data_IF_055804300021
#
_entry.id   IF_055804300021
#
_cell.length_a   1.000
_cell.length_b   1.000
_cell.length_c   1.000
_cell.angle_alpha   90.00
_cell.angle_beta   90.00
_cell.angle_gamma   90.00
#
_symmetry.space_group_name_H-M   'P 1'
#
loop_
_entity.id
_entity.type
_entity.pdbx_description
1 polymer ?
#
# COMPACT_ATOMS: atom_id res chain seq x y z
N UNK A 1 4.75 -5.02 12.60
CA UNK A 1 4.31 -6.52 11.94
C UNK A 1 5.17 -7.66 12.25
N UNK A 2 4.84 -8.88 12.45
CA UNK A 2 5.46 -9.77 13.02
C UNK A 2 6.19 -10.35 10.90
N UNK A 3 7.61 -10.74 11.57
CA UNK A 3 8.44 -11.60 9.90
C UNK A 3 7.52 -12.27 9.07
N UNK A 4 7.10 -12.81 10.01
CA UNK A 4 6.01 -13.83 9.39
C UNK A 4 5.12 -13.80 8.32
N UNK A 5 3.94 -12.62 8.84
CA UNK A 5 2.73 -11.64 8.09
C UNK A 5 3.52 -10.46 7.19
N UNK A 6 4.86 -10.07 7.52
CA UNK A 6 5.91 -8.71 6.42
C UNK A 6 6.03 -9.87 5.23
N UNK A 7 6.03 -11.24 5.25
CA UNK A 7 6.77 -12.35 4.50
C UNK A 7 5.38 -12.50 3.67
N UNK A 8 4.82 -13.25 4.41
CA UNK A 8 3.12 -13.44 3.51
C UNK A 8 2.75 -12.43 2.74
N UNK A 9 2.91 -11.31 3.13
CA UNK A 9 2.03 -9.96 3.04
C UNK A 9 2.33 -9.19 1.41
N UNK A 10 3.95 -9.31 1.54
CA UNK A 10 4.47 -8.94 0.58
C UNK A 10 4.86 -10.40 -0.83
N UNK A 11 4.30 -11.37 -0.64
CA UNK A 11 4.55 -12.44 -1.69
C UNK A 11 3.04 -12.32 -2.49
N UNK A 12 1.99 -12.72 -1.27
CA UNK A 12 0.55 -12.67 -1.75
C UNK A 12 -0.08 -11.15 -2.22
N UNK A 13 0.13 -10.11 -1.44
CA UNK A 13 0.15 -8.68 -2.40
C UNK A 13 0.81 -8.59 -3.88
N UNK A 14 2.27 -9.46 -4.17
CA UNK A 14 2.63 -8.98 -5.55
C UNK A 14 1.90 -10.13 -6.49
N UNK A 15 1.45 -11.41 -5.51
CA UNK A 15 1.21 -12.05 -6.35
C UNK A 15 -0.61 -11.91 -6.77
N UNK A 16 -1.42 -10.98 -6.08
CA UNK A 16 -2.73 -10.98 -6.81
C UNK A 16 -2.76 -9.57 -7.05
N UNK A 17 -1.95 -8.53 -6.98
CA UNK A 17 -1.83 -7.37 -7.60
C UNK A 17 -1.39 -7.61 -9.01
N UNK A 18 0.25 -8.18 -9.05
CA UNK A 18 0.37 -8.26 -10.45
C UNK A 18 -0.71 -9.16 -11.34
N UNK A 19 -1.34 -10.24 -10.66
CA UNK A 19 -2.39 -10.49 -11.92
C UNK A 19 -3.71 -10.25 -11.96
N UNK A 20 -4.01 -9.05 -11.08
CA UNK A 20 -5.14 -7.57 -11.74
C UNK A 20 -4.90 -7.02 -12.28
N UNK A 21 -3.62 -6.23 -11.86
CA UNK A 21 -2.79 -5.18 -12.61
C UNK A 21 -1.52 -5.15 -13.22
N UNK A 22 -1.79 -6.17 -14.55
CA UNK A 22 -0.37 -7.04 -15.23
C UNK A 22 0.70 -5.22 -15.79
N UNK A 23 0.03 -4.02 -15.90
CA UNK A 23 0.58 -3.14 -16.04
C UNK A 23 1.80 -2.53 -15.40
N UNK A 24 1.58 -3.37 -14.15
CA UNK A 24 2.26 -2.56 -13.29
C UNK A 24 3.44 -3.60 -12.66
N UNK A 25 5.16 -3.14 -12.77
CA UNK A 25 5.96 -4.16 -12.69
C UNK A 25 6.80 -3.78 -11.38
N UNK A 26 6.76 -4.56 -10.65
CA UNK A 26 7.49 -4.61 -9.21
C UNK A 26 9.07 -4.34 -9.18
N UNK A 27 8.88 -3.14 -8.89
CA UNK A 27 10.51 -2.31 -8.68
C UNK A 27 11.56 -2.59 -7.72
N UNK A 28 12.17 -3.62 -7.76
CA UNK A 28 13.22 -4.61 -6.75
C UNK A 28 14.40 -3.81 -6.31
N UNK A 29 14.71 -2.48 -6.83
CA UNK A 29 15.80 -1.64 -6.05
C UNK A 29 15.45 -0.41 -6.58
N UNK A 30 15.25 0.34 -6.10
CA UNK A 30 15.07 2.12 -6.08
C UNK A 30 15.85 2.64 -5.23
N UNK A 31 16.87 3.31 -4.76
CA UNK A 31 17.23 4.09 -3.89
C UNK A 31 16.70 5.15 -2.98
N UNK A 32 15.59 6.16 -4.04
CA UNK A 32 14.61 6.58 -3.94
C UNK A 32 13.32 6.15 -3.00
N UNK A 33 13.12 4.84 -3.20
CA UNK A 33 12.41 3.76 -2.39
C UNK A 33 12.98 3.84 -1.02
N UNK A 34 14.01 4.12 -0.84
CA UNK A 34 14.12 3.68 0.71
C UNK A 34 13.65 4.17 1.78
N UNK A 35 12.54 4.58 1.49
CA UNK A 35 11.11 4.80 2.96
C UNK A 35 11.18 4.05 3.82
N UNK A 36 10.76 2.39 3.66
CA UNK A 36 10.68 1.42 5.23
C UNK A 36 10.39 -0.03 4.53
N UNK A 37 11.14 -0.43 5.33
CA UNK A 37 11.65 -1.65 5.77
C UNK A 37 9.86 -2.28 5.40
N UNK A 38 10.10 -3.38 4.27
CA UNK A 38 9.04 -4.21 4.01
C UNK A 38 8.58 -3.72 2.48
N UNK A 39 8.60 -2.13 2.47
CA UNK A 39 7.58 -1.62 1.19
C UNK A 39 7.95 -2.39 -0.02
N UNK A 40 7.18 -2.54 -0.86
CA UNK A 40 7.28 -2.62 -2.55
C UNK A 40 6.42 -1.73 -3.35
N UNK A 41 7.06 -1.24 -4.62
CA UNK A 41 6.59 -0.19 -5.34
C UNK A 41 6.35 -0.92 -6.69
N UNK A 42 5.41 -0.28 -7.13
CA UNK A 42 5.21 -1.09 -8.51
C UNK A 42 5.05 -0.10 -8.84
N UNK A 43 5.57 0.05 -10.67
CA UNK A 43 5.61 0.89 -11.49
C UNK A 43 4.84 0.49 -12.72
N UNK A 44 3.65 1.56 -13.20
CA UNK A 44 3.16 1.57 -14.84
C UNK A 44 3.90 2.83 -15.18
N UNK A 45 4.97 2.40 -16.09
CA UNK A 45 5.17 3.38 -17.24
C UNK A 45 4.37 4.10 -18.21
N UNK A 46 4.02 5.29 -18.40
CA UNK A 46 3.16 5.27 -19.00
C UNK A 46 3.21 6.40 -19.93
N UNK A 47 4.68 7.08 -19.96
CA UNK A 47 5.81 7.93 -21.07
C UNK A 47 6.90 7.70 -20.46
N UNK A 48 7.94 7.76 -21.29
CA UNK A 48 9.63 8.05 -20.43
C UNK A 48 9.57 9.33 -19.05
N UNK A 49 8.59 10.02 -18.95
CA UNK A 49 8.56 11.16 -18.07
C UNK A 49 7.31 10.75 -17.27
N UNK A 50 6.30 10.02 -17.90
CA UNK A 50 5.23 9.76 -16.88
C UNK A 50 4.93 8.78 -16.52
N UNK A 51 5.22 8.30 -15.01
CA UNK A 51 4.72 6.93 -14.07
C UNK A 51 4.24 7.21 -13.45
N UNK A 52 3.40 6.36 -13.03
CA UNK A 52 2.38 6.00 -12.12
C UNK A 52 3.15 4.58 -11.13
N UNK A 53 2.80 4.76 -10.01
CA UNK A 53 3.10 4.51 -8.92
C UNK A 53 2.09 3.80 -7.65
N UNK A 54 1.98 2.57 -7.32
CA UNK A 54 1.71 1.80 -6.09
C UNK A 54 2.74 1.53 -5.29
N UNK A 55 2.45 1.37 -3.91
CA UNK A 55 2.99 1.30 -2.65
C UNK A 55 2.79 0.69 -1.85
N UNK A 56 2.59 -0.54 -1.98
CA UNK A 56 2.48 -1.47 -0.75
C UNK A 56 3.32 -0.71 1.30
N UNK A 57 2.66 -0.64 1.86
CA UNK A 57 3.25 0.17 3.21
C UNK A 57 2.85 -0.82 4.24
N UNK A 58 3.66 -1.82 4.49
CA UNK A 58 3.66 -2.62 6.11
C UNK A 58 3.90 -1.47 7.20
N UNK A 59 2.51 -1.59 8.27
CA UNK A 59 2.69 -0.57 9.46
C UNK A 59 3.98 -1.36 10.24
N UNK A 60 4.69 -0.38 10.32
CA UNK A 60 6.15 -0.79 11.22
C UNK A 60 5.86 -1.09 12.79
N UNK A 61 4.48 -0.80 13.89
CA UNK A 61 3.91 -1.34 15.08
C UNK A 61 2.87 -1.97 15.15
N UNK A 62 1.93 -2.22 13.88
CA UNK A 62 0.85 -2.98 13.86
C UNK A 62 0.97 -4.16 12.92
N UNK A 63 0.16 -5.47 13.29
CA UNK A 63 0.04 -6.11 12.35
C UNK A 63 -1.12 -5.47 10.99
N UNK A 64 -0.72 -4.54 10.39
CA UNK A 64 -1.37 -3.76 9.63
C UNK A 64 -0.66 -2.98 8.08
N UNK A 65 -1.14 -2.88 7.23
CA UNK A 65 -1.15 -2.13 6.03
C UNK A 65 -1.69 -1.53 5.10
N UNK A 66 -1.55 -0.13 4.62
CA UNK A 66 -1.88 0.65 3.66
C UNK A 66 -1.02 0.23 2.14
N UNK A 67 -2.08 1.34 1.20
CA UNK A 67 -1.40 0.84 -0.05
C UNK A 67 -1.41 2.41 -0.29
N UNK A 68 -0.46 2.99 -0.71
CA UNK A 68 -0.15 4.23 -1.34
C UNK A 68 -0.02 4.56 -3.02
N UNK A 69 -0.47 5.00 -3.68
CA UNK A 69 -0.79 5.26 -5.08
C UNK A 69 0.00 7.20 -5.58
N UNK A 70 -0.29 7.00 -6.79
CA UNK A 70 -0.15 8.30 -6.95
C UNK A 70 1.40 8.35 -8.46
N UNK A 71 1.69 9.54 -8.84
CA UNK A 71 2.78 9.02 -9.98
C UNK A 71 3.48 10.93 -9.84
N UNK A 72 4.45 10.56 -10.99
CA UNK A 72 5.96 11.39 -11.41
C UNK A 72 5.88 11.97 -12.72
N UNK A 73 5.83 13.24 -13.21
CA UNK A 73 5.99 13.49 -14.25
C UNK A 73 7.46 13.52 -14.89
N UNK A 74 8.94 12.73 -13.69
CA UNK A 74 9.82 13.02 -13.97
C UNK A 74 10.53 11.74 -14.34
N UNK A 75 9.73 10.84 -14.70
CA UNK A 75 10.23 9.17 -15.04
C UNK A 75 10.87 8.79 -14.08
N UNK A 76 10.39 9.29 -13.01
CA UNK A 76 11.54 8.15 -11.42
C UNK A 76 10.04 8.58 -10.05
N UNK A 77 10.85 7.53 -9.53
CA UNK A 77 9.86 7.86 -8.30
C UNK A 77 9.41 9.21 -7.41
N UNK A 78 8.06 9.02 -7.24
CA UNK A 78 7.90 10.54 -6.58
C UNK A 78 9.09 11.39 -5.29
N UNK A 79 9.22 12.01 -5.61
CA UNK A 79 10.26 12.82 -3.91
C UNK A 79 9.50 14.04 -3.70
N UNK A 80 8.32 13.74 -2.80
CA UNK A 80 8.02 14.29 -2.06
C UNK A 80 8.88 15.07 -0.60
N UNK A 81 8.49 16.11 -0.21
CA UNK A 81 8.91 16.60 0.92
C UNK A 81 8.44 15.59 2.22
N UNK A 82 6.95 14.85 2.52
CA UNK A 82 6.79 14.71 2.94
C UNK A 82 5.80 13.14 2.25
N UNK A 83 5.45 11.82 2.95
CA UNK A 83 5.02 11.15 2.19
C UNK A 83 4.02 10.04 3.47
N UNK A 84 2.50 10.27 2.65
CA UNK A 84 1.60 10.90 1.88
C UNK A 84 2.19 12.16 1.38
N UNK A 85 1.72 12.89 0.46
CA UNK A 85 1.42 14.29 0.43
C UNK A 85 -0.04 15.00 1.27
N UNK A 86 0.12 16.22 1.39
CA UNK A 86 -0.47 16.73 2.59
C UNK A 86 -1.60 17.68 1.50
N UNK A 87 -1.73 17.51 0.40
CA UNK A 87 -2.87 17.88 -0.54
C UNK A 87 -3.76 16.28 -0.77
N UNK A 88 -5.29 17.03 -0.42
CA UNK A 88 -5.99 16.21 -1.12
C UNK A 88 -6.21 15.64 -2.46
N UNK A 89 -6.53 14.68 -2.45
CA UNK A 89 -6.64 13.72 -3.87
C UNK A 89 -7.41 14.65 -5.22
N UNK A 90 -8.66 15.52 -4.25
CA UNK A 90 -9.27 16.55 -5.30
C UNK A 90 -8.57 17.62 -5.64
N UNK A 91 -7.85 17.63 -4.72
CA UNK A 91 -6.86 19.23 -4.88
C UNK A 91 -5.72 19.45 -5.56
N UNK A 92 -4.79 17.90 -5.92
CA UNK A 92 -4.11 17.85 -6.40
C UNK A 92 -3.45 18.16 -8.11
N UNK A 93 -4.68 18.65 -8.72
CA UNK A 93 -4.81 18.77 -10.68
C UNK A 93 -3.62 19.40 -11.23
N UNK A 94 -2.60 19.95 -10.54
CA UNK A 94 -1.02 20.09 -11.67
C UNK A 94 0.10 19.68 -10.84
N UNK A 95 -0.17 19.17 -9.90
CA UNK A 95 1.09 18.53 -8.88
C UNK A 95 2.11 17.58 -10.32
N UNK A 96 3.26 17.84 -10.74
CA UNK A 96 4.48 17.34 -10.76
C UNK A 96 4.18 15.93 -10.02
N UNK A 97 4.39 15.77 -8.56
CA UNK A 97 4.68 14.22 -8.60
C UNK A 97 3.62 14.62 -7.32
N UNK A 98 3.03 13.36 -6.80
CA UNK A 98 1.84 13.02 -5.99
C UNK A 98 1.98 11.47 -5.19
N UNK A 99 1.19 11.51 -3.94
CA UNK A 99 1.40 10.35 -3.24
C UNK A 99 0.37 10.19 -2.46
N UNK A 100 -0.72 9.95 -1.96
CA UNK A 100 -2.01 9.57 -1.36
C UNK A 100 -2.07 7.98 -0.92
N UNK A 101 -3.04 8.13 -0.15
CA UNK A 101 -3.14 6.69 0.64
C UNK A 101 -4.82 6.18 0.21
N UNK A 102 -4.86 4.79 -0.53
CA UNK A 102 -5.66 4.38 -1.16
C UNK A 102 -7.49 4.53 -0.41
N UNK A 103 -6.98 4.83 0.97
CA UNK A 103 -8.10 4.69 2.01
C UNK A 103 -9.13 6.15 1.85
N UNK A 104 -7.81 7.40 1.65
CA UNK A 104 -8.67 8.53 1.19
C UNK A 104 -9.44 8.56 0.20
N UNK A 105 -9.08 7.67 -1.00
CA UNK A 105 -10.30 7.71 -2.13
C UNK A 105 -11.50 7.30 -1.98
N UNK A 106 -10.98 5.56 -1.76
CA UNK A 106 -12.24 4.86 -1.52
C UNK A 106 -12.78 4.88 -0.02
N UNK A 107 -12.31 5.50 0.88
CA UNK A 107 -13.41 5.72 2.27
C UNK A 107 -13.60 7.32 2.61
N UNK A 108 -12.80 8.18 2.16
CA UNK A 108 -13.03 9.08 2.28
C UNK A 108 -12.17 10.42 3.52
N UNK A 109 -10.81 8.77 3.71
CA UNK A 109 -10.33 8.95 5.50
C UNK A 109 -8.81 8.17 4.88
N UNK A 110 -7.84 8.34 5.59
CA UNK A 110 -6.91 7.28 6.38
C UNK A 110 -7.44 6.08 6.79
N UNK A 111 -6.68 5.05 6.19
CA UNK A 111 -7.42 3.41 6.25
C UNK A 111 -6.08 2.55 6.23
N UNK A 112 -6.23 1.89 7.20
CA UNK A 112 -4.93 0.16 7.38
C UNK A 112 -5.62 -0.62 7.47
N UNK A 113 -5.53 -1.30 6.52
CA UNK A 113 -6.04 -2.88 6.75
C UNK A 113 -5.74 -3.88 7.92
N UNK A 114 -6.05 -3.87 8.49
CA UNK A 114 -5.56 -4.59 9.86
C UNK A 114 -5.84 -6.08 9.87
N UNK A 115 -4.77 -6.74 9.60
CA UNK A 115 -4.19 -8.63 9.74
C UNK A 115 -4.99 -9.07 11.24
N UNK A 116 -4.44 -8.36 12.24
CA UNK A 116 -4.93 -9.05 14.00
C UNK A 116 -5.38 -7.69 14.25
N UNK A 117 -6.29 -7.33 14.79
CA UNK A 117 -6.97 -6.42 15.83
C UNK A 117 -6.14 -6.64 17.48
N UNK A 118 -6.53 -5.80 17.73
CA UNK A 118 -6.23 -5.53 19.48
C UNK A 118 -7.69 -5.03 19.72
N UNK A 119 -7.87 -6.13 20.64
CA UNK A 119 -10.02 -5.92 20.88
C UNK A 119 -9.73 -4.64 21.83
N UNK A 120 -10.82 -3.46 21.27
CA UNK A 120 -10.72 -2.09 22.16
C UNK A 120 -10.88 -1.93 23.60
N UNK A 121 -11.50 -2.82 23.91
CA UNK A 121 -12.30 -3.48 24.96
C UNK A 121 -11.47 -4.34 25.81
N UNK A 122 -10.14 -4.77 25.13
CA UNK A 122 -10.09 -5.92 26.16
C UNK A 122 -9.86 -5.65 28.14
N UNK A 123 -10.41 -6.59 28.63
CA UNK A 123 -9.55 -7.10 29.58
C UNK A 123 -8.16 -6.98 29.84
N UNK A 124 -7.73 -6.73 30.99
CA UNK A 124 -6.24 -7.19 31.27
C UNK A 124 -5.60 -8.13 30.95
N UNK A 125 -6.60 -9.65 31.37
CA UNK A 125 -6.37 -10.74 31.11
C UNK A 125 -6.31 -11.13 29.35
N UNK A 126 -7.20 -10.76 28.70
CA UNK A 126 -7.34 -10.44 27.28
C UNK A 126 -6.07 -10.02 26.58
N UNK A 127 -5.71 -8.63 27.26
CA UNK A 127 -4.66 -8.14 26.50
C UNK A 127 -3.16 -8.48 27.05
N UNK A 128 -3.18 -9.39 27.81
CA UNK A 128 -2.30 -10.31 28.65
C UNK A 128 -2.01 -11.99 27.30
N UNK A 129 -3.33 -12.11 27.26
CA UNK A 129 -3.22 -13.71 26.40
C UNK A 129 -3.01 -13.30 24.87
N UNK A 130 -3.00 -11.80 24.40
CA UNK A 130 -3.15 -11.27 22.84
C UNK A 130 -1.31 -10.95 22.97
N UNK A 131 -1.07 -10.68 24.39
CA UNK A 131 0.85 -10.35 24.39
C UNK A 131 1.42 -11.85 24.25
N UNK A 132 0.81 -12.77 25.26
CA UNK A 132 1.43 -13.85 25.08
C UNK A 132 1.38 -14.87 23.60
N UNK A 133 0.12 -14.55 23.10
CA UNK A 133 -0.58 -14.96 21.58
C UNK A 133 0.64 -14.53 20.63
N UNK A 134 1.19 -13.38 20.87
CA UNK A 134 2.33 -12.56 20.24
C UNK A 134 3.61 -13.18 20.07
N UNK A 135 3.97 -14.06 21.12
CA UNK A 135 5.40 -14.29 21.50
C UNK A 135 5.58 -15.99 20.52
N UNK A 136 4.28 -16.70 20.12
CA UNK A 136 4.38 -17.52 19.72
C UNK A 136 4.36 -17.59 17.88
N UNK A 137 5.32 -18.32 17.08
CA UNK A 137 5.67 -18.70 16.29
C UNK A 137 4.26 -18.92 15.48
N UNK A 138 4.01 -17.97 14.59
CA UNK A 138 3.28 -18.50 13.48
C UNK A 138 3.75 -19.32 12.17
N UNK A 139 2.86 -20.22 11.60
CA UNK A 139 3.74 -21.04 10.08
C UNK A 139 3.39 -20.04 9.42
N UNK A 140 4.24 -20.15 8.22
CA UNK A 140 4.38 -19.33 7.03
C UNK A 140 2.34 -19.94 6.38
N UNK A 141 2.35 -20.99 6.51
CA UNK A 141 0.43 -21.08 6.17
C UNK A 141 -0.09 -20.35 6.47
N UNK A 142 -0.58 -20.53 8.15
CA UNK A 142 -1.33 -19.57 8.56
C UNK A 142 -0.96 -17.97 8.50
N UNK A 143 0.17 -17.66 8.33
CA UNK A 143 0.26 -16.15 8.13
C UNK A 143 -0.05 -15.93 6.56
N UNK A 144 -0.41 -16.85 5.77
CA UNK A 144 -0.61 -16.39 4.34
C UNK A 144 -2.10 -16.61 4.41
N UNK A 145 -3.36 -17.33 5.03
CA UNK A 145 -4.41 -17.51 5.32
C UNK A 145 -4.48 -16.19 5.82
N UNK A 146 -4.36 -15.51 6.66
CA UNK A 146 -4.85 -14.81 7.57
C UNK A 146 -4.56 -13.21 7.07
N UNK A 147 -3.30 -13.42 5.95
CA UNK A 147 -3.41 -11.73 4.98
C UNK A 147 -3.86 -11.68 3.90
N UNK A 148 -4.30 -13.38 3.36
CA UNK A 148 -5.03 -13.13 1.81
C UNK A 148 -6.42 -12.62 1.64
N UNK A 149 -7.23 -12.43 2.81
CA UNK A 149 -8.71 -11.82 2.67
C UNK A 149 -8.32 -10.33 2.55
N UNK A 150 -7.70 -9.46 3.44
CA UNK A 150 -7.30 -8.23 3.15
C UNK A 150 -6.95 -7.54 2.45
N UNK A 151 -5.49 -8.77 2.08
CA UNK A 151 -5.21 -8.32 -0.08
C UNK A 151 -5.87 -7.87 -0.23
N UNK A 152 -6.83 -9.13 -0.34
CA UNK A 152 -8.10 -9.64 -1.68
C UNK A 152 -8.76 -7.99 -1.68
N UNK A 153 -8.87 -7.79 -0.24
CA UNK A 153 -10.28 -6.34 -0.13
C UNK A 153 -9.57 -5.60 -0.74
N UNK A 154 -7.88 -5.13 -0.12
CA UNK A 154 -7.43 -3.56 -0.51
C UNK A 154 -7.24 -3.64 -1.90
N UNK A 155 -6.86 -5.18 -2.95
CA UNK A 155 -6.39 -4.66 -4.49
C UNK A 155 -7.78 -4.77 -5.03
N UNK A 156 -9.14 -5.18 -4.70
CA UNK A 156 -9.89 -5.05 -5.27
C UNK A 156 -10.85 -3.39 -4.70
N UNK A 157 -10.74 -3.16 -4.11
CA UNK A 157 -10.59 -1.79 -3.70
C UNK A 157 -9.82 -0.97 -4.46
N UNK A 158 -8.74 -1.04 -4.77
CA UNK A 158 -7.80 0.14 -5.54
C UNK A 158 -8.18 -0.50 -7.23
N UNK A 159 -8.81 -1.71 -7.60
CA UNK A 159 -8.72 -2.02 -8.93
C UNK A 159 -10.43 -1.15 -9.02
N UNK A 160 -11.08 -0.43 -8.16
CA UNK A 160 -12.54 0.35 -8.02
C UNK A 160 -12.34 2.10 -7.85
N UNK A 161 -11.31 2.21 -7.40
CA UNK A 161 -11.25 3.66 -6.96
C UNK A 161 -9.62 4.15 -7.58
N UNK A 162 -8.65 2.92 -6.85
CA UNK A 162 -7.21 3.54 -7.24
C UNK A 162 -7.27 3.44 -8.36
N UNK A 163 -7.31 3.00 -9.33
CA UNK A 163 -6.77 2.30 -10.81
C UNK A 163 -7.55 3.85 -11.76
N UNK A 164 -8.63 3.88 -11.30
CA UNK A 164 -9.56 5.45 -11.86
C UNK A 164 -9.38 6.21 -11.84
N UNK A 165 -8.60 6.71 -10.66
CA UNK A 165 -7.86 7.67 -9.95
C UNK A 165 -6.53 8.28 -10.96
N UNK A 166 -5.82 6.92 -10.83
CA UNK A 166 -4.66 6.91 -11.49
C UNK A 166 -4.62 7.07 -13.23
N UNK A 167 -6.08 6.60 -13.65
CA UNK A 167 -5.95 6.40 -15.32
C UNK A 167 -6.01 8.12 -15.99
N UNK A 168 -7.44 8.94 -14.76
CA UNK A 168 -7.45 10.31 -15.15
C UNK A 168 -6.52 11.08 -15.11
N UNK A 169 -5.20 10.71 -14.36
CA UNK A 169 -3.97 11.49 -14.54
C UNK A 169 -2.97 11.13 -15.48
N UNK A 170 -3.65 10.00 -16.69
CA UNK A 170 -2.43 9.58 -17.75
C UNK A 170 -2.76 10.57 -19.21
N UNK A 171 -3.81 11.13 -18.74
CA UNK A 171 -4.05 12.03 -19.70
C UNK A 171 -3.28 13.26 -19.88
N UNK A 172 -2.45 12.83 -20.83
CA UNK A 172 -1.69 15.00 -20.92
C UNK A 172 -2.99 15.75 -21.05
N UNK A 173 -2.71 16.43 -20.33
CA UNK A 173 -3.73 17.92 -20.82
C UNK A 173 -2.48 18.93 -21.51
N UNK A 174 -2.29 18.22 -22.72
CA UNK A 174 -1.47 19.00 -23.81
C UNK A 174 -2.62 20.44 -24.27
N UNK A 175 -2.27 21.12 -23.30
CA UNK A 175 -2.68 22.54 -23.09
C UNK A 175 -1.16 23.52 -23.42
#
# INVERSE_FOLDING_TARGET
MRKEYGAALREVFTQIFTSACPFFALVKKHSALAGFQGERAYRWAVTDSRHLWVVLVPDQKREAFTIELGWSTMGRFPQLTMRPSFARPEEVGLEHEYLCRLGELSRGKDWWWAIEELPLCASQDQIMAYIIAQTIPISPEVARSRVTPHVKEAVKEFELFGLPFLRSHTQDSNL
#
